data_IF_281821859924
#
_entry.id   IF_281821859924
#
_cell.length_a   1.000
_cell.length_b   1.000
_cell.length_c   1.000
_cell.angle_alpha   90.00
_cell.angle_beta   90.00
_cell.angle_gamma   90.00
#
_symmetry.space_group_name_H-M   'P 1'
#
loop_
_entity.id
_entity.type
_entity.pdbx_description
1 polymer ?
#
# COMPACT_ATOMS: atom_id res chain seq x y z
N UNK A 1 23.86 -5.11 1.92
CA UNK A 1 23.09 -4.33 2.61
C UNK A 1 22.01 -5.18 2.93
N UNK A 2 21.35 -5.04 4.02
CA UNK A 2 19.97 -5.55 4.37
C UNK A 2 19.07 -4.54 3.98
N UNK A 3 17.83 -4.98 3.01
CA UNK A 3 16.89 -4.49 2.62
C UNK A 3 15.52 -5.04 2.91
N UNK A 4 14.55 -3.81 3.87
CA UNK A 4 13.39 -4.06 4.56
C UNK A 4 12.40 -3.26 3.69
N UNK A 5 10.85 -4.31 3.81
CA UNK A 5 10.04 -3.82 2.85
C UNK A 5 9.01 -4.34 4.07
N UNK A 6 7.86 -3.52 3.42
CA UNK A 6 6.25 -3.58 4.57
C UNK A 6 5.20 -4.41 3.26
N UNK A 7 4.77 -5.46 3.78
CA UNK A 7 3.84 -6.39 3.22
C UNK A 7 3.01 -7.04 3.58
N UNK A 8 2.17 -7.41 2.67
CA UNK A 8 0.96 -8.05 3.38
C UNK A 8 0.89 -9.95 3.29
N UNK A 9 1.01 -10.56 4.24
CA UNK A 9 1.17 -11.64 3.95
C UNK A 9 0.01 -13.25 5.11
N UNK A 10 -0.36 -13.87 4.28
CA UNK A 10 -1.13 -15.03 4.89
C UNK A 10 -0.17 -15.40 6.19
N UNK A 11 -1.05 -15.54 7.54
CA UNK A 11 -0.82 -16.25 8.87
C UNK A 11 -0.35 -17.51 8.87
N UNK A 12 -1.21 -18.25 7.95
CA UNK A 12 -1.54 -19.59 8.38
C UNK A 12 -0.75 -20.75 7.20
N UNK A 13 -0.23 -19.71 6.31
CA UNK A 13 0.45 -20.42 5.56
C UNK A 13 2.45 -20.11 5.64
N UNK A 14 2.78 -21.51 5.86
CA UNK A 14 4.37 -21.41 5.73
C UNK A 14 5.48 -20.76 5.07
N UNK A 15 5.13 -21.18 3.81
CA UNK A 15 6.33 -20.75 2.63
C UNK A 15 5.36 -19.70 1.39
N UNK A 16 6.39 -19.06 0.94
CA UNK A 16 5.51 -18.09 -0.24
C UNK A 16 4.46 -17.54 0.18
N UNK A 17 4.33 -16.85 1.17
CA UNK A 17 3.28 -16.27 1.31
C UNK A 17 3.23 -14.79 1.45
N UNK A 18 4.05 -14.10 0.96
CA UNK A 18 3.70 -12.90 0.80
C UNK A 18 3.06 -12.66 -0.48
N UNK A 19 1.75 -11.74 0.09
CA UNK A 19 0.83 -11.43 -1.25
C UNK A 19 0.59 -9.59 -1.67
N UNK A 20 1.77 -9.03 -1.06
CA UNK A 20 1.45 -7.43 -1.47
C UNK A 20 2.79 -7.01 -1.31
N UNK A 21 3.56 -5.94 -1.36
CA UNK A 21 4.78 -5.44 -1.03
C UNK A 21 4.64 -3.71 -1.49
N UNK A 22 5.07 -2.91 -0.41
CA UNK A 22 4.59 -1.21 -0.56
C UNK A 22 5.72 -0.89 -1.40
N UNK A 23 7.04 -1.10 -0.73
CA UNK A 23 8.48 -0.12 -1.23
C UNK A 23 9.02 -1.31 -2.09
N UNK A 24 8.37 -1.83 -2.91
CA UNK A 24 8.86 -3.46 -3.85
C UNK A 24 10.31 -2.81 -4.60
N UNK A 25 10.21 -1.86 -5.04
CA UNK A 25 11.11 -0.93 -5.99
C UNK A 25 11.89 0.28 -5.26
N UNK A 26 12.06 0.48 -4.37
CA UNK A 26 12.24 1.35 -3.26
C UNK A 26 12.58 0.59 -2.00
N UNK A 27 13.22 -0.16 -1.54
CA UNK A 27 13.72 -0.81 -0.48
C UNK A 27 14.27 -0.21 0.89
N UNK A 28 14.06 0.08 1.34
CA UNK A 28 14.48 0.47 2.98
C UNK A 28 15.69 0.16 3.92
N UNK A 29 17.06 0.78 2.96
CA UNK A 29 18.59 0.09 3.13
C UNK A 29 19.39 0.78 4.82
N UNK A 30 19.51 0.20 5.75
CA UNK A 30 20.05 0.12 7.22
C UNK A 30 19.54 1.70 8.18
N UNK A 31 18.09 1.68 7.29
CA UNK A 31 17.70 3.50 8.37
C UNK A 31 16.03 2.57 9.13
N UNK A 32 16.07 3.24 10.29
CA UNK A 32 14.70 2.82 10.64
C UNK A 32 13.44 3.92 10.08
N UNK A 33 12.50 3.19 10.27
CA UNK A 33 11.37 4.16 9.32
C UNK A 33 9.98 3.25 9.69
N UNK A 34 8.82 4.44 9.19
CA UNK A 34 7.30 4.30 10.29
C UNK A 34 6.75 4.57 9.23
N UNK A 35 5.82 3.30 8.89
CA UNK A 35 4.50 3.42 8.51
C UNK A 35 3.57 4.53 8.99
N UNK A 36 2.96 5.62 8.50
CA UNK A 36 2.22 6.73 9.23
C UNK A 36 1.58 7.11 7.88
N UNK A 37 0.32 7.69 8.50
CA UNK A 37 -0.53 8.22 7.97
C UNK A 37 0.24 10.06 8.00
N UNK A 38 0.70 10.95 6.71
CA UNK A 38 1.21 11.68 6.22
C UNK A 38 0.91 12.57 7.47
N UNK A 39 2.23 14.20 7.81
CA UNK A 39 1.49 15.10 8.29
C UNK A 39 0.36 16.00 7.84
N UNK A 40 0.17 15.97 6.21
CA UNK A 40 -0.57 16.82 5.77
C UNK A 40 -2.25 16.35 6.04
N UNK A 41 -1.99 14.63 6.96
CA UNK A 41 -3.01 13.91 6.71
C UNK A 41 -4.20 13.41 5.52
N UNK A 42 -3.08 13.33 4.24
CA UNK A 42 -3.52 13.34 2.76
C UNK A 42 -3.02 11.73 2.42
N UNK A 43 -1.95 11.50 2.93
CA UNK A 43 -1.26 9.78 2.16
C UNK A 43 -0.87 8.94 3.52
N UNK A 44 -0.64 7.36 2.92
CA UNK A 44 -0.03 6.45 3.88
C UNK A 44 1.46 6.25 3.20
N UNK A 45 2.44 6.94 4.43
CA UNK A 45 3.97 7.26 3.74
C UNK A 45 4.88 6.41 4.43
N UNK A 46 5.68 5.54 4.08
CA UNK A 46 6.99 4.70 4.88
C UNK A 46 8.47 6.11 4.63
N UNK A 47 8.21 6.84 6.00
CA UNK A 47 8.85 7.90 5.98
C UNK A 47 10.01 7.72 6.80
N UNK A 48 11.56 7.59 6.88
CA UNK A 48 12.28 7.50 7.69
C UNK A 48 12.47 8.43 9.13
N UNK A 49 13.13 8.48 9.99
CA UNK A 49 13.13 9.50 11.31
C UNK A 49 14.13 11.01 10.64
N UNK A 50 14.74 10.83 9.76
CA UNK A 50 15.16 11.33 9.28
C UNK A 50 14.64 12.93 8.20
N UNK A 51 13.02 12.06 7.89
CA UNK A 51 12.20 12.33 6.56
C UNK A 51 11.94 12.00 5.23
N UNK A 52 12.79 11.80 5.25
CA UNK A 52 12.99 10.77 3.85
C UNK A 52 12.06 9.96 3.68
N UNK A 53 11.27 10.13 2.61
CA UNK A 53 10.06 9.24 2.07
C UNK A 53 10.59 8.20 1.38
N UNK A 54 10.47 7.11 1.50
CA UNK A 54 10.61 5.87 0.69
C UNK A 54 9.15 5.39 0.13
N UNK A 55 8.10 5.52 0.18
CA UNK A 55 7.03 5.02 -0.47
C UNK A 55 5.42 6.31 -0.10
N UNK A 56 4.89 6.07 -0.51
CA UNK A 56 3.30 6.73 -0.88
C UNK A 56 2.43 6.38 -1.19
N UNK A 57 1.19 6.57 -1.18
CA UNK A 57 0.27 6.29 -1.78
C UNK A 57 -0.20 7.12 -2.54
N UNK A 58 -0.11 8.46 -2.73
CA UNK A 58 0.53 9.81 -3.34
C UNK A 58 -1.23 10.37 -3.85
N UNK A 59 -2.04 10.17 -2.92
CA UNK A 59 -3.26 10.07 -2.43
C UNK A 59 -3.46 12.01 -1.84
N UNK A 60 -4.47 12.49 -3.28
CA UNK A 60 -4.42 13.91 -3.12
C UNK A 60 -5.39 14.45 -1.34
N UNK A 61 -5.04 15.75 -1.32
CA UNK A 61 -5.60 16.25 0.12
C UNK A 61 -6.96 16.37 -0.41
N UNK A 62 -7.96 16.07 0.50
CA UNK A 62 -9.29 16.49 0.32
C UNK A 62 -9.58 17.92 0.88
N UNK A 63 -10.36 19.10 0.53
CA UNK A 63 -10.57 20.09 0.91
C UNK A 63 -11.81 20.44 1.72
N UNK A 64 -12.25 18.99 2.04
CA UNK A 64 -13.13 19.28 3.27
C UNK A 64 -12.46 19.70 4.50
N UNK A 65 -13.21 20.65 5.20
CA UNK A 65 -12.66 22.35 6.72
C UNK A 65 -12.97 20.83 7.85
N UNK A 66 -13.02 19.43 7.74
CA UNK A 66 -12.87 19.08 8.83
C UNK A 66 -12.13 17.59 8.48
N UNK A 67 -11.18 17.60 9.63
CA UNK A 67 -10.01 16.06 9.64
C UNK A 67 -11.06 15.50 9.87
N UNK A 68 -12.02 14.71 8.88
CA UNK A 68 -11.73 13.33 9.85
C UNK A 68 -10.69 12.48 9.55
N UNK A 69 -9.84 12.22 10.07
CA UNK A 69 -8.84 11.70 10.36
C UNK A 69 -8.77 10.49 9.32
N UNK A 70 -8.21 10.54 8.03
CA UNK A 70 -8.06 9.36 7.47
C UNK A 70 -7.87 8.06 7.92
N UNK A 71 -8.04 7.15 8.06
CA UNK A 71 -7.63 5.93 8.28
C UNK A 71 -6.93 4.96 7.02
N UNK A 72 -5.84 3.71 7.81
CA UNK A 72 -5.78 3.24 7.06
C UNK A 72 -6.25 1.57 7.67
N UNK A 73 -6.98 0.90 7.30
CA UNK A 73 -7.62 -0.39 7.73
C UNK A 73 -7.30 -1.31 7.04
N UNK A 74 -6.69 -2.48 7.06
CA UNK A 74 -6.51 -3.47 6.60
C UNK A 74 -7.86 -4.10 6.51
N UNK A 75 -8.46 -4.72 5.33
CA UNK A 75 -9.50 -5.56 5.45
C UNK A 75 -9.42 -6.77 5.65
N UNK A 76 -10.70 -7.86 5.66
CA UNK A 76 -10.74 -8.74 6.28
C UNK A 76 -10.31 -9.77 4.56
N UNK A 77 -10.46 -9.50 3.46
CA UNK A 77 -9.90 -9.78 1.98
C UNK A 77 -8.75 -9.94 1.94
N UNK A 78 -7.71 -9.06 2.78
CA UNK A 78 -6.47 -8.63 2.58
C UNK A 78 -6.44 -7.61 1.68
N UNK A 79 -6.90 -6.33 1.68
CA UNK A 79 -7.32 -5.18 0.85
C UNK A 79 -6.73 -4.03 2.45
N UNK A 80 -5.56 -3.70 1.88
CA UNK A 80 -5.04 -1.78 2.22
C UNK A 80 -5.70 -1.07 1.74
N UNK A 81 -6.66 -0.40 3.01
CA UNK A 81 -7.26 0.61 2.23
C UNK A 81 -6.76 1.66 3.11
N UNK A 82 -6.89 3.28 2.12
CA UNK A 82 -6.66 4.33 3.00
C UNK A 82 -8.20 4.82 2.63
N UNK A 83 -9.13 5.55 4.25
CA UNK A 83 -10.46 6.12 4.07
C UNK A 83 -10.47 7.31 4.47
N UNK A 84 -11.54 8.30 3.85
CA UNK A 84 -11.81 9.21 4.71
C UNK A 84 -12.76 9.77 5.44
N UNK A 85 -12.27 9.06 6.88
CA UNK A 85 -13.19 8.80 8.40
C UNK A 85 -12.96 7.89 8.57
N UNK A 86 -13.36 7.36 9.49
CA UNK A 86 -13.68 6.14 10.33
C UNK A 86 -15.33 5.63 10.51
N UNK A 87 -16.01 5.65 9.05
CA UNK A 87 -17.34 5.50 9.68
C UNK A 87 -17.94 4.10 8.16
N UNK A 88 -18.46 3.71 8.08
CA UNK A 88 -18.98 2.12 7.59
C UNK A 88 -19.27 3.09 5.82
N UNK A 89 -19.91 4.14 5.60
CA UNK A 89 -19.96 4.91 4.81
C UNK A 89 -18.71 5.95 4.10
N UNK A 90 -17.57 5.86 4.96
CA UNK A 90 -16.29 6.08 4.22
C UNK A 90 -15.90 6.51 2.89
N UNK A 91 -15.27 7.33 2.09
CA UNK A 91 -14.87 6.80 1.16
C UNK A 91 -13.66 6.19 0.73
N UNK A 92 -13.32 5.41 -0.20
CA UNK A 92 -12.29 4.93 -0.32
C UNK A 92 -11.22 5.79 -0.81
N UNK A 93 -10.27 6.42 -0.55
CA UNK A 93 -9.00 7.21 -1.27
C UNK A 93 -8.02 6.33 -2.25
N UNK A 94 -7.26 5.24 -1.51
CA UNK A 94 -6.47 4.56 -1.68
C UNK A 94 -7.01 2.95 -1.48
N UNK A 95 -6.50 2.16 -2.10
CA UNK A 95 -6.72 0.63 -2.20
C UNK A 95 -5.48 -0.19 -2.62
N UNK A 96 -5.15 -0.98 -1.75
CA UNK A 96 -3.99 -2.32 -2.41
C UNK A 96 -4.30 -2.78 -3.21
N UNK A 97 -5.87 -3.11 -3.68
CA UNK A 97 -6.01 -4.49 -4.78
C UNK A 97 -5.99 -3.27 -6.06
N UNK A 98 -5.57 -1.59 -6.51
CA UNK A 98 -5.58 -1.28 -7.64
C UNK A 98 -4.20 -1.14 -7.96
N UNK A 99 -3.25 -1.77 -6.89
CA UNK A 99 -1.74 -1.07 -7.17
C UNK A 99 -1.43 -3.02 -6.66
N UNK A 100 -1.54 -3.95 -7.49
CA UNK A 100 -1.16 -5.59 -7.09
C UNK A 100 0.33 -5.46 -7.50
N UNK A 101 0.94 -6.73 -6.47
CA UNK A 101 2.29 -7.10 -6.95
C UNK A 101 2.28 -7.94 -8.11
N UNK A 102 2.71 -9.33 -7.04
CA UNK A 102 3.21 -10.47 -8.11
C UNK A 102 1.35 -11.65 -7.78
N UNK A 103 0.75 -11.31 -7.10
CA UNK A 103 -0.32 -12.59 -6.51
C UNK A 103 -1.35 -11.48 -7.18
N UNK A 104 -2.33 -12.32 -7.53
CA UNK A 104 -3.91 -11.67 -7.21
C UNK A 104 -4.64 -12.64 -6.33
N UNK A 105 -5.09 -11.47 -5.61
CA UNK A 105 -6.29 -12.20 -4.57
C UNK A 105 -7.44 -12.33 -4.68
N UNK A 106 -8.67 -12.55 -3.79
CA UNK A 106 -9.84 -12.89 -4.21
C UNK A 106 -10.33 -11.27 -4.25
N UNK A 107 -11.57 -10.99 -5.11
CA UNK A 107 -11.77 -9.25 -5.16
C UNK A 107 -11.12 -8.81 -5.55
N UNK A 108 -9.50 -8.43 -5.55
CA UNK A 108 -8.91 -8.29 -6.68
C UNK A 108 -9.03 -7.70 -8.08
N UNK A 109 -8.58 -6.69 -8.67
CA UNK A 109 -8.43 -6.23 -10.35
C UNK A 109 -7.62 -6.81 -11.31
N UNK A 110 -7.47 -6.86 -12.54
CA UNK A 110 -7.12 -6.81 -13.35
C UNK A 110 -6.72 -6.79 -14.26
N UNK A 111 -6.73 -5.82 -14.86
CA UNK A 111 -7.43 -4.95 -16.44
C UNK A 111 -7.36 -3.42 -16.17
N UNK A 112 -8.32 -2.78 -17.27
CA UNK A 112 -8.42 -1.73 -17.47
C UNK A 112 -9.28 -0.74 -16.60
N UNK A 113 -9.29 0.07 -15.65
CA UNK A 113 -10.38 0.72 -14.92
C UNK A 113 -11.10 2.34 -15.93
N UNK A 114 -11.70 2.02 -16.74
CA UNK A 114 -11.87 2.28 -17.55
C UNK A 114 -12.83 4.08 -17.17
N UNK A 115 -13.21 4.12 -16.04
CA UNK A 115 -12.72 5.60 -15.68
C UNK A 115 -11.27 6.47 -15.10
N UNK A 116 -10.66 5.62 -15.16
CA UNK A 116 -10.00 6.48 -13.83
C UNK A 116 -8.49 6.20 -15.10
N UNK A 117 -8.67 5.16 -16.27
CA UNK A 117 -7.58 4.78 -17.45
C UNK A 117 -6.96 3.68 -16.44
N UNK A 118 -6.22 3.50 -15.15
CA UNK A 118 -5.63 3.00 -14.63
C UNK A 118 -5.37 1.80 -15.04
N UNK A 119 -4.19 1.29 -15.68
CA UNK A 119 -3.59 0.09 -15.81
C UNK A 119 -3.31 -0.85 -14.91
N UNK A 120 -4.42 -1.73 -14.19
CA UNK A 120 -4.04 -2.51 -13.25
C UNK A 120 -3.57 -3.94 -13.93
N UNK A 121 -2.21 -4.45 -13.27
CA UNK A 121 -1.47 -5.65 -14.01
C UNK A 121 -0.36 -5.81 -12.97
N UNK A 122 -0.58 -7.80 -12.73
CA UNK A 122 0.00 -8.41 -11.73
C UNK A 122 1.79 -8.56 -12.05
N UNK A 123 2.79 -7.93 -11.59
CA UNK A 123 4.40 -8.07 -11.91
C UNK A 123 5.35 -8.84 -11.05
N UNK A 124 5.84 -10.11 -11.56
CA UNK A 124 6.37 -10.81 -10.92
C UNK A 124 7.45 -10.37 -10.53
N UNK A 125 8.01 -10.84 -9.16
CA UNK A 125 9.12 -10.73 -8.35
C UNK A 125 10.20 -11.11 -9.61
N UNK A 126 11.51 -10.29 -9.39
CA UNK A 126 12.66 -10.13 -9.92
C UNK A 126 13.26 -11.74 -9.55
N UNK A 127 13.34 -12.46 -8.32
CA UNK A 127 14.01 -13.63 -7.73
C UNK A 127 13.15 -13.77 -6.83
N UNK A 128 13.20 -15.50 -5.93
CA UNK A 128 12.43 -15.63 -5.06
C UNK A 128 12.85 -14.86 -4.02
N UNK A 129 14.07 -14.04 -3.78
CA UNK A 129 14.35 -12.79 -2.89
C UNK A 129 14.24 -12.25 -2.67
N UNK A 130 14.41 -11.58 -3.92
CA UNK A 130 14.44 -10.12 -4.60
C UNK A 130 12.51 -9.67 -4.77
N UNK A 131 11.89 -8.76 -4.37
CA UNK A 131 10.87 -8.65 -4.69
C UNK A 131 10.40 -7.48 -6.09
N UNK A 132 11.36 -7.03 -6.03
CA UNK A 132 11.46 -5.85 -7.07
C UNK A 132 10.77 -6.17 -8.33
N UNK A 133 10.51 -5.43 -9.38
CA UNK A 133 9.85 -5.53 -10.48
C UNK A 133 11.06 -6.07 -11.47
#
# INVERSE_FOLDING_TARGET
PARYYIGIWYTDVKDDNVVWVANRDTPLQNNIAELKISEDGSSLVIQTKSGSLIWSTNSTPTPSSHPAARVAVLQNNGNLALMDGNSSSAAVVWESFDHPTDTFLPDGRVGVNKVTKQYIAITSWKSKDDPSS
#
